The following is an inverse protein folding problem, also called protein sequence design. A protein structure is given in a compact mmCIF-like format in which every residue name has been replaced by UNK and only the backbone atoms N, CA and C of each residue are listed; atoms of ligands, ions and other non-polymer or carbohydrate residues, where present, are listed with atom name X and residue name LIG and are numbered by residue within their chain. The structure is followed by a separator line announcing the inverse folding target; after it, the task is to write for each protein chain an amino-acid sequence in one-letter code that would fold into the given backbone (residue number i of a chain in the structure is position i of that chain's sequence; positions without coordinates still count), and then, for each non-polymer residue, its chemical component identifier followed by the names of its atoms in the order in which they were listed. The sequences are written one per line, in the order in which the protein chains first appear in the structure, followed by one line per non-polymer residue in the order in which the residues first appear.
data_IF_652267616227
#
_entry.id   IF_652267616227
#
_cell.length_a   1.000
_cell.length_b   1.000
_cell.length_c   1.000
_cell.angle_alpha   90.00
_cell.angle_beta   90.00
_cell.angle_gamma   90.00
#
_symmetry.space_group_name_H-M   'P 1'
#
loop_
_entity.id
_entity.type
_entity.pdbx_description
1 polymer ?
#
# COMPACT_ATOMS: atom_id res chain seq x y z
N UNK A 1 -22.61 -13.93 26.06
CA UNK A 1 -22.07 -12.38 26.21
C UNK A 1 -22.41 -11.83 27.20
N UNK A 2 -21.85 -10.72 27.76
CA UNK A 2 -21.52 -9.45 28.77
C UNK A 2 -22.49 -8.68 28.21
N UNK A 3 -22.92 -7.74 29.00
CA UNK A 3 -23.36 -6.69 29.13
C UNK A 3 -22.58 -5.33 28.21
N UNK A 4 -21.48 -5.74 28.47
CA UNK A 4 -20.55 -4.71 27.43
C UNK A 4 -20.44 -4.98 26.74
N UNK A 5 -20.37 -6.11 26.04
CA UNK A 5 -20.35 -6.85 24.74
C UNK A 5 -21.88 -6.39 23.98
N UNK A 6 -22.37 -6.71 24.46
CA UNK A 6 -24.04 -5.93 23.87
C UNK A 6 -24.25 -4.50 23.78
N UNK A 7 -23.61 -3.47 24.07
CA UNK A 7 -23.70 -2.31 24.41
C UNK A 7 -22.91 -2.04 23.25
N UNK A 8 -21.08 -2.43 22.87
CA UNK A 8 -20.54 -2.15 21.87
C UNK A 8 -21.20 -2.62 20.16
N UNK A 9 -21.70 -3.80 20.04
CA UNK A 9 -22.31 -4.10 19.04
C UNK A 9 -23.75 -3.33 18.55
N UNK A 10 -24.30 -2.75 19.69
CA UNK A 10 -25.64 -1.81 19.37
C UNK A 10 -24.79 -0.39 19.04
N UNK A 11 -23.43 0.03 19.28
CA UNK A 11 -23.38 1.14 19.05
C UNK A 11 -22.61 1.15 16.99
N UNK A 12 -22.29 0.00 16.90
CA UNK A 12 -21.96 -0.30 15.33
C UNK A 12 -22.91 -0.47 14.85
N UNK A 13 -24.03 -1.00 15.20
CA UNK A 13 -25.35 -1.14 14.54
C UNK A 13 -25.68 0.26 14.63
N UNK A 14 -25.70 0.89 15.63
CA UNK A 14 -26.28 2.31 14.99
C UNK A 14 -25.39 3.29 14.00
N UNK A 15 -24.42 3.01 13.95
CA UNK A 15 -23.78 3.46 13.25
C UNK A 15 -23.76 2.83 11.44
N UNK A 16 -24.36 2.02 11.61
CA UNK A 16 -24.79 1.38 9.84
C UNK A 16 -23.83 0.20 9.67
N UNK A 17 -23.28 -0.45 11.00
CA UNK A 17 -22.02 -1.79 10.58
C UNK A 17 -23.11 -2.96 10.72
N UNK A 18 -23.15 -3.81 10.56
CA UNK A 18 -23.25 -5.07 10.73
C UNK A 18 -22.58 -6.01 12.48
N UNK A 19 -21.64 -5.85 12.68
CA UNK A 19 -20.78 -5.90 13.65
C UNK A 19 -19.59 -5.32 13.89
N UNK A 20 -19.16 -5.31 14.91
CA UNK A 20 -17.78 -4.33 15.47
C UNK A 20 -16.77 -5.43 14.64
N UNK A 21 -16.94 -6.36 13.68
CA UNK A 21 -16.38 -7.28 12.82
C UNK A 21 -16.07 -6.37 11.78
N UNK A 22 -17.14 -6.59 11.23
CA UNK A 22 -17.74 -5.21 10.13
C UNK A 22 -16.70 -3.85 9.94
N UNK A 23 -17.38 -3.72 11.49
CA UNK A 23 -16.73 -2.30 11.19
C UNK A 23 -15.13 -2.30 11.10
N UNK A 24 -14.32 -3.07 11.66
CA UNK A 24 -12.63 -3.42 11.89
C UNK A 24 -12.76 -4.02 10.47
N UNK A 25 -13.25 -4.81 9.53
CA UNK A 25 -12.29 -5.12 8.22
C UNK A 25 -12.83 -4.14 7.32
N UNK A 26 -14.09 -3.15 7.21
CA UNK A 26 -14.10 -1.73 6.64
C UNK A 26 -12.30 -0.70 7.09
N UNK A 27 -12.37 -0.70 8.31
CA UNK A 27 -11.45 0.10 8.59
C UNK A 27 -10.18 -0.43 8.13
N UNK A 28 -9.82 -1.70 8.53
CA UNK A 28 -8.41 -2.04 7.30
C UNK A 28 -8.56 -2.14 6.30
N UNK A 29 -9.49 -1.92 5.56
CA UNK A 29 -9.50 -2.17 4.24
C UNK A 29 -9.34 -0.48 3.66
N UNK A 30 -9.69 0.44 4.38
CA UNK A 30 -9.61 2.12 4.65
C UNK A 30 -7.87 2.54 4.62
N UNK A 31 -6.98 1.88 5.56
CA UNK A 31 -6.00 1.89 5.93
C UNK A 31 -5.42 1.13 5.34
N UNK A 32 -5.26 0.23 4.57
CA UNK A 32 -4.58 -0.29 3.24
C UNK A 32 -4.58 0.30 1.75
N UNK A 33 -5.62 0.62 1.63
CA UNK A 33 -5.83 1.61 0.27
C UNK A 33 -5.13 2.95 0.20
N UNK A 34 -5.64 3.73 1.91
CA UNK A 34 -4.42 4.60 1.49
C UNK A 34 -2.81 4.35 1.88
N UNK A 35 -2.12 3.86 2.47
CA UNK A 35 -1.10 2.87 2.36
C UNK A 35 -0.82 2.51 0.73
N UNK A 36 -1.58 1.66 0.38
CA UNK A 36 -1.87 1.48 -1.30
C UNK A 36 -1.36 3.26 -2.19
N UNK A 37 -2.44 3.75 -2.26
CA UNK A 37 -2.21 5.06 -2.72
C UNK A 37 -0.86 6.06 -2.59
N UNK A 38 -0.40 6.13 -1.39
CA UNK A 38 0.83 6.76 -0.86
C UNK A 38 2.18 5.78 -2.13
N UNK A 39 2.24 4.33 -1.77
CA UNK A 39 2.96 3.71 -2.14
C UNK A 39 3.32 3.87 -3.91
N UNK A 40 1.82 3.93 -4.91
CA UNK A 40 1.72 4.00 -5.86
C UNK A 40 2.22 5.34 -6.52
N UNK A 41 1.91 6.39 -5.50
CA UNK A 41 2.68 7.95 -5.06
C UNK A 41 3.86 8.08 -6.03
N UNK A 42 4.37 7.16 -4.97
CA UNK A 42 6.43 7.03 -4.94
C UNK A 42 6.68 6.24 -5.85
N UNK A 43 6.33 5.02 -6.62
CA UNK A 43 6.63 4.52 -7.51
C UNK A 43 6.22 5.29 -8.83
N UNK A 44 5.32 5.93 -9.01
CA UNK A 44 5.09 7.19 -10.02
C UNK A 44 5.68 8.09 -10.22
N UNK A 45 6.33 8.95 -9.10
CA UNK A 45 7.23 9.72 -8.97
C UNK A 45 8.49 8.89 -9.72
N UNK A 46 8.96 7.76 -9.49
CA UNK A 46 10.42 7.18 -10.36
C UNK A 46 10.00 6.98 -11.55
N UNK A 47 8.52 6.47 -11.55
CA UNK A 47 8.34 6.35 -12.87
C UNK A 47 8.56 7.61 -14.44
N UNK A 48 8.09 8.53 -13.89
CA UNK A 48 8.49 9.92 -14.39
C UNK A 48 9.66 10.28 -14.53
N UNK A 49 10.66 10.31 -12.65
CA UNK A 49 11.87 10.90 -12.88
C UNK A 49 13.28 9.74 -14.35
N UNK A 50 12.31 8.71 -14.74
CA UNK A 50 13.28 8.15 -15.40
C UNK A 50 12.84 7.34 -16.78
N UNK A 51 11.22 7.83 -16.80
CA UNK A 51 10.46 7.78 -18.14
C UNK A 51 10.48 6.31 -18.36
N UNK A 52 10.42 5.45 -17.24
CA UNK A 52 10.14 3.68 -17.31
C UNK A 52 9.87 3.18 -16.60
N UNK A 53 9.73 1.94 -16.77
CA UNK A 53 9.73 0.95 -15.73
C UNK A 53 10.36 0.57 -14.93
N UNK A 54 10.12 -0.04 -13.30
CA UNK A 54 11.41 -0.81 -12.59
C UNK A 54 12.23 -1.54 -13.35
N UNK A 55 11.46 -2.64 -13.86
CA UNK A 55 11.78 -3.77 -15.18
C UNK A 55 12.53 -3.23 -15.62
N UNK A 56 12.62 -2.21 -16.73
CA UNK A 56 13.10 -1.31 -18.11
C UNK A 56 14.33 -0.75 -16.56
N UNK A 57 14.53 -0.17 -15.98
CA UNK A 57 15.35 0.86 -15.10
C UNK A 57 16.24 -0.50 -14.64
N UNK A 58 15.86 -1.49 -13.72
CA UNK A 58 16.84 -2.50 -13.76
C UNK A 58 17.39 -2.71 -14.90
N UNK A 59 17.05 -3.22 -15.98
CA UNK A 59 18.08 -3.87 -16.95
C UNK A 59 18.71 -2.75 -17.70
N UNK A 60 18.88 -1.53 -17.72
CA UNK A 60 19.32 -0.34 -18.13
C UNK A 60 20.11 0.37 -17.07
N UNK A 61 20.16 -0.18 -15.96
CA UNK A 61 20.88 0.53 -14.54
C UNK A 61 22.25 1.10 -15.08
N UNK A 62 23.09 0.31 -15.48
CA UNK A 62 24.40 0.72 -15.81
C UNK A 62 24.33 1.42 -17.20
N UNK A 63 23.50 2.13 -17.95
CA UNK A 63 23.35 2.27 -19.47
C UNK A 63 22.76 4.07 -18.77
N UNK A 64 22.17 4.14 -17.72
CA UNK A 64 21.88 5.54 -17.49
C UNK A 64 22.80 6.41 -16.97
N UNK A 65 23.27 7.50 -17.91
CA UNK A 65 24.65 8.13 -17.79
C UNK A 65 23.73 9.80 -17.38
N UNK A 66 22.48 9.78 -17.27
CA UNK A 66 22.30 11.30 -17.00
C UNK A 66 22.06 11.87 -15.24
N UNK A 67 22.02 10.20 -14.64
CA UNK A 67 21.86 10.64 -13.20
C UNK A 67 23.27 10.26 -12.24
N UNK A 68 23.85 10.56 -11.17
CA UNK A 68 24.96 9.94 -10.48
C UNK A 68 24.50 8.52 -10.06
N UNK A 69 25.90 7.76 -10.09
CA UNK A 69 25.65 6.48 -9.52
C UNK A 69 24.68 6.07 -8.35
N UNK A 70 25.28 7.01 -7.11
CA UNK A 70 24.57 7.23 -6.12
C UNK A 70 23.46 7.74 -5.96
N UNK A 71 22.76 8.22 -6.84
CA UNK A 71 21.44 8.80 -6.98
C UNK A 71 20.66 7.35 -7.71
N UNK A 72 21.45 6.51 -8.55
CA UNK A 72 20.47 5.80 -9.05
C UNK A 72 20.19 4.40 -8.39
N UNK A 73 21.31 4.04 -7.12
CA UNK A 73 21.75 3.22 -6.11
C UNK A 73 20.35 3.42 -5.51
N UNK A 74 20.37 4.68 -4.87
CA UNK A 74 19.25 4.57 -3.63
C UNK A 74 18.22 4.83 -4.48
N UNK A 75 17.73 5.61 -4.93
CA UNK A 75 16.32 5.51 -5.63
C UNK A 75 16.01 4.28 -6.48
N UNK A 76 16.90 3.03 -6.87
CA UNK A 76 16.50 1.60 -7.18
C UNK A 76 15.81 0.77 -5.70
N UNK A 77 17.05 1.31 -4.78
CA UNK A 77 16.62 0.77 -3.30
C UNK A 77 15.12 1.26 -2.81
N UNK A 78 14.95 2.10 -3.57
CA UNK A 78 14.02 3.30 -2.77
C UNK A 78 12.66 2.74 -3.16
N UNK A 79 12.92 2.43 -4.75
CA UNK A 79 11.36 1.85 -6.38
C UNK A 79 11.08 0.71 -5.51
N UNK A 80 12.46 -0.70 -5.06
CA UNK A 80 12.32 -1.70 -4.56
C UNK A 80 11.10 -1.99 -3.30
N UNK A 81 11.87 -1.06 -2.56
CA UNK A 81 11.21 -1.15 -1.09
C UNK A 81 9.58 -1.02 -1.56
N UNK A 82 9.36 0.23 -2.31
CA UNK A 82 8.10 0.67 -2.46
C UNK A 82 7.06 -0.77 -3.33
N UNK A 83 7.38 -1.34 -4.24
CA UNK A 83 7.60 -2.60 -5.21
C UNK A 83 7.03 -3.44 -3.84
N UNK A 84 8.06 -3.39 -3.29
CA UNK A 84 7.34 -4.67 -2.06
C UNK A 84 6.38 -4.28 -0.97
N UNK A 85 6.13 -3.22 -0.58
CA UNK A 85 5.19 -2.39 0.47
C UNK A 85 3.52 -3.18 -0.75
N UNK A 86 3.70 -2.75 -2.24
CA UNK A 86 2.46 -2.87 -2.73
C UNK A 86 2.14 -4.23 -2.80
N UNK A 87 2.90 -5.38 -3.16
CA UNK A 87 2.91 -6.33 -2.65
C UNK A 87 1.95 -6.82 -1.85
N UNK A 88 2.76 -6.48 -0.47
CA UNK A 88 2.14 -6.66 0.82
C UNK A 88 0.99 -5.95 0.63
N UNK A 89 0.72 -4.93 0.61
CA UNK A 89 -0.74 -4.17 0.73
C UNK A 89 -1.75 -5.40 -0.11
N UNK A 90 -1.73 -5.58 -1.76
CA UNK A 90 -2.28 -6.63 -2.13
C UNK A 90 -2.66 -7.46 -1.79
N UNK A 91 -1.88 -8.01 -1.15
CA UNK A 91 -1.77 -10.03 -0.43
C UNK A 91 -2.95 -9.60 0.99
N UNK A 92 -2.93 -8.30 1.61
CA UNK A 92 -3.66 -7.93 2.51
C UNK A 92 -5.08 -7.76 2.19
N UNK A 93 -5.12 -6.68 1.30
CA UNK A 93 -6.69 -6.90 0.41
C UNK A 93 -7.32 -7.51 0.34
N UNK A 94 -6.69 -9.02 -0.51
CA UNK A 94 -7.29 -9.82 -0.50
C UNK A 94 -7.48 -10.89 0.09
N UNK A 95 -7.00 -11.04 1.35
CA UNK A 95 -7.54 -12.13 2.42
C UNK A 95 -8.87 -11.25 3.20
N UNK A 96 -8.74 -9.75 3.06
CA UNK A 96 -10.15 -9.15 3.80
C UNK A 96 -11.03 -8.66 2.86
N UNK A 97 -11.26 -9.43 1.81
CA UNK A 97 -12.31 -9.24 0.62
C UNK A 97 -12.80 -10.76 0.23
N UNK A 98 -12.16 -11.58 0.75
CA UNK A 98 -12.55 -13.54 1.52
C UNK A 98 -13.35 -13.52 2.50
#
# INVERSE_FOLDING_TARGET
MTVEQTSVESIFHEMGYASSTDYAIKKAREELLQELKVSLGRIDAFEKKYEMTYAEFDKQFHLLTQFSLFERDDDSMDWRAELTVLRSIEKRLATLTL
#
